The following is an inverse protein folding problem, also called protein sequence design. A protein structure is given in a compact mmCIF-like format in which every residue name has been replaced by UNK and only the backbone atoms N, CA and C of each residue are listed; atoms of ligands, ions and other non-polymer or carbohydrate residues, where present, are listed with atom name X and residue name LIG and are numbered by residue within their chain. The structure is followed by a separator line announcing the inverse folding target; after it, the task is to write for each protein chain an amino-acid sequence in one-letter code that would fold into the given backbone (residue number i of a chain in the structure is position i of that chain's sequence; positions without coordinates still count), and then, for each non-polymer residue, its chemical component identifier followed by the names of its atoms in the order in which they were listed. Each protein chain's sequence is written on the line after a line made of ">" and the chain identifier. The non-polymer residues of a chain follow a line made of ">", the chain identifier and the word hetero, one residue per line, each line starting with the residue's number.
data_IF_942937607145
#
_entry.id   IF_942937607145
#
_cell.length_a   1.000
_cell.length_b   1.000
_cell.length_c   1.000
_cell.angle_alpha   90.00
_cell.angle_beta   90.00
_cell.angle_gamma   90.00
#
_symmetry.space_group_name_H-M   'P 1'
#
loop_
_entity.id
_entity.type
_entity.pdbx_description
1 polymer ?
#
# COMPACT_ATOMS: atom_id res chain seq x y z
N UNK A 1 -30.59 -1.86 -13.83
CA UNK A 1 -29.22 -2.83 -13.36
C UNK A 1 -28.97 -1.51 -12.28
N UNK A 2 -28.35 -2.14 -10.83
CA UNK A 2 -28.38 -1.39 -9.61
C UNK A 2 -27.29 -1.82 -9.61
N UNK A 3 -26.94 -0.24 -9.36
CA UNK A 3 -24.88 0.30 -9.29
C UNK A 3 -24.74 -0.63 -8.01
N UNK A 4 -23.56 -1.40 -8.36
CA UNK A 4 -23.06 -2.13 -6.55
C UNK A 4 -22.58 -0.58 -6.27
N UNK A 5 -22.99 -0.71 -5.21
CA UNK A 5 -22.55 0.57 -3.97
C UNK A 5 -21.16 -0.14 -3.20
N UNK A 6 -20.11 0.42 -4.63
CA UNK A 6 -18.70 0.10 -4.11
C UNK A 6 -18.16 0.57 -2.67
N UNK A 7 -18.51 0.05 -1.72
CA UNK A 7 -17.72 0.54 -0.11
C UNK A 7 -16.37 0.93 -0.13
N UNK A 8 -15.94 1.92 -0.24
CA UNK A 8 -14.46 2.76 0.49
C UNK A 8 -14.46 3.04 1.62
N UNK A 9 -13.50 2.66 2.23
CA UNK A 9 -12.98 3.24 3.64
C UNK A 9 -11.55 3.86 3.53
N UNK A 10 -11.40 5.23 3.96
CA UNK A 10 -9.90 5.82 3.70
C UNK A 10 -9.64 6.14 4.92
N UNK A 11 -8.14 5.44 5.38
CA UNK A 11 -7.56 6.04 6.74
C UNK A 11 -6.27 6.83 5.93
N UNK A 12 -6.16 7.55 6.98
CA UNK A 12 -4.93 9.09 6.65
C UNK A 12 -3.59 8.96 7.81
N UNK A 13 -2.85 8.42 7.71
CA UNK A 13 -1.54 8.83 7.87
C UNK A 13 -0.17 9.58 8.06
N UNK A 14 0.53 10.38 8.89
CA UNK A 14 1.26 10.99 9.09
C UNK A 14 2.54 11.06 9.90
N UNK A 15 4.06 10.20 9.04
CA UNK A 15 4.79 9.85 9.58
C UNK A 15 6.15 11.09 9.19
N UNK A 16 6.31 11.91 10.66
CA UNK A 16 7.30 13.39 10.17
C UNK A 16 8.80 12.59 10.54
N UNK A 17 9.51 12.88 9.50
CA UNK A 17 10.97 13.07 9.61
C UNK A 17 11.55 11.17 9.27
N UNK A 18 10.25 10.63 8.72
CA UNK A 18 10.77 9.44 7.84
C UNK A 18 10.24 9.26 6.21
N UNK A 19 11.17 8.45 5.67
CA UNK A 19 11.50 8.49 4.14
C UNK A 19 10.18 7.15 3.77
N UNK A 20 10.38 6.89 2.64
CA UNK A 20 8.71 6.02 1.96
C UNK A 20 9.66 4.11 2.78
N UNK A 21 10.65 4.33 2.73
CA UNK A 21 11.59 2.69 3.33
C UNK A 21 11.32 2.72 4.80
N UNK A 22 11.54 3.95 5.51
CA UNK A 22 11.55 3.97 7.07
C UNK A 22 9.84 3.63 7.34
N UNK A 23 9.06 4.40 6.96
CA UNK A 23 7.93 4.10 7.15
C UNK A 23 6.86 2.49 6.97
N UNK A 24 7.33 2.22 5.36
CA UNK A 24 7.15 0.60 4.97
C UNK A 24 7.50 -0.42 6.26
N UNK A 25 9.34 -0.22 6.40
CA UNK A 25 9.54 -1.25 7.46
C UNK A 25 9.04 -0.81 8.80
N UNK A 26 8.60 0.48 8.97
CA UNK A 26 7.31 0.54 10.43
C UNK A 26 6.65 0.07 10.48
N UNK A 27 5.66 0.38 9.20
CA UNK A 27 4.77 -0.75 9.17
C UNK A 27 4.39 -2.20 8.72
N UNK A 28 5.76 -2.69 8.22
CA UNK A 28 5.71 -4.10 7.69
C UNK A 28 5.50 -4.87 8.90
N UNK A 29 5.99 -3.74 9.90
CA UNK A 29 5.80 -5.26 11.59
C UNK A 29 4.35 -5.77 11.97
N UNK A 30 3.37 -4.98 11.04
CA UNK A 30 1.67 -5.32 11.91
C UNK A 30 1.33 -6.58 10.66
N UNK A 31 0.67 -7.15 11.57
CA UNK A 31 0.44 -8.57 10.79
C UNK A 31 -0.45 -8.62 10.06
N UNK A 32 -1.73 -7.10 10.17
CA UNK A 32 -2.69 -6.75 9.36
C UNK A 32 -1.80 -6.41 7.34
N UNK A 33 -0.74 -5.89 7.33
CA UNK A 33 -0.38 -5.36 6.38
C UNK A 33 0.60 -6.43 6.00
N UNK A 34 0.25 -6.66 4.20
CA UNK A 34 1.15 -7.93 3.35
C UNK A 34 2.45 -7.49 3.09
N UNK A 35 3.27 -6.16 3.58
CA UNK A 35 4.25 -6.21 3.24
C UNK A 35 5.91 -7.51 3.59
N UNK A 36 5.97 -8.50 2.67
CA UNK A 36 6.48 -9.06 3.20
C UNK A 36 8.03 -8.73 2.13
N UNK A 37 8.12 -8.26 1.06
CA UNK A 37 9.20 -7.71 0.28
C UNK A 37 9.88 -6.86 0.82
N UNK A 38 11.17 -7.17 0.69
CA UNK A 38 12.51 -6.06 0.17
C UNK A 38 12.44 -4.96 -0.55
N UNK A 39 12.08 -3.82 -0.40
CA UNK A 39 11.47 -2.75 -1.50
C UNK A 39 13.09 -1.80 -1.66
N UNK A 40 13.16 -1.44 -3.27
CA UNK A 40 14.12 -0.72 -3.45
C UNK A 40 13.54 0.89 -3.76
N UNK A 41 14.02 1.96 -3.84
CA UNK A 41 13.46 3.33 -4.67
C UNK A 41 13.43 3.23 -6.48
N UNK A 42 12.20 2.87 -6.94
CA UNK A 42 12.02 3.29 -8.25
C UNK A 42 11.78 1.80 -8.51
N UNK A 43 11.91 0.57 -8.04
CA UNK A 43 12.04 -0.62 -8.38
C UNK A 43 10.36 -1.10 -8.37
N UNK A 44 10.02 -1.62 -8.96
CA UNK A 44 8.21 -1.76 -9.62
C UNK A 44 8.58 -3.37 -9.16
N UNK A 45 7.58 -4.45 -9.26
CA UNK A 45 7.09 -5.19 -9.00
C UNK A 45 6.01 -5.96 -8.53
N UNK A 46 5.71 -7.26 -8.97
CA UNK A 46 4.32 -8.10 -8.58
C UNK A 46 5.09 -9.19 -8.16
N UNK A 47 3.93 -9.92 -6.86
CA UNK A 47 4.64 -11.01 -6.05
C UNK A 47 3.02 -11.80 -5.94
N UNK A 48 2.75 -12.86 -5.92
CA UNK A 48 1.56 -13.89 -5.45
C UNK A 48 1.79 -14.32 -4.05
N UNK A 49 1.34 -14.21 -3.23
CA UNK A 49 1.45 -15.19 -2.06
C UNK A 49 0.69 -15.73 -1.76
N UNK A 50 0.32 -16.77 -1.90
CA UNK A 50 -0.06 -18.23 -2.07
C UNK A 50 -0.81 -18.71 -0.78
N UNK A 51 0.07 -18.85 0.32
CA UNK A 51 -0.59 -18.82 1.69
C UNK A 51 -1.84 -17.82 1.97
N UNK A 52 -1.94 -16.43 1.39
CA UNK A 52 -2.94 -15.49 1.53
C UNK A 52 -3.84 -15.24 0.31
N UNK A 53 -3.46 -15.92 -0.62
CA UNK A 53 -4.43 -15.70 -1.86
C UNK A 53 -4.64 -14.59 -2.14
N UNK A 54 -3.24 -13.81 -2.16
CA UNK A 54 -3.09 -12.09 -2.51
C UNK A 54 -2.06 -12.11 -3.25
N UNK A 55 -2.44 -11.20 -4.39
CA UNK A 55 -1.79 -10.73 -5.00
C UNK A 55 -1.45 -9.23 -4.94
N UNK A 56 0.28 -9.09 -4.96
CA UNK A 56 0.65 -7.64 -4.30
C UNK A 56 1.33 -6.92 -5.60
N UNK A 57 0.99 -5.54 -5.95
CA UNK A 57 1.63 -5.26 -6.65
C UNK A 57 2.44 -3.80 -6.30
N UNK A 58 3.79 -3.15 -6.70
CA UNK A 58 4.32 -2.51 -6.08
C UNK A 58 4.58 -1.54 -7.04
N UNK A 59 4.09 0.09 -7.56
CA UNK A 59 4.19 0.71 -8.57
C UNK A 59 4.91 2.12 -7.69
N UNK A 60 6.23 2.57 -8.15
CA UNK A 60 6.59 3.35 -7.73
C UNK A 60 6.57 4.26 -8.99
N UNK A 61 6.46 6.34 -8.49
CA UNK A 61 6.29 7.10 -9.65
C UNK A 61 7.49 8.18 -9.07
N UNK A 62 8.22 7.87 -9.74
CA UNK A 62 9.90 8.26 -9.28
C UNK A 62 10.10 7.86 -7.53
N UNK A 63 11.07 8.64 -7.20
CA UNK A 63 11.84 8.26 -5.73
C UNK A 63 10.74 8.88 -4.63
N UNK A 64 9.30 9.88 -4.77
CA UNK A 64 8.43 10.22 -3.89
C UNK A 64 7.23 9.93 -3.51
N UNK A 65 7.33 8.66 -4.58
CA UNK A 65 5.76 8.21 -4.52
C UNK A 65 5.74 6.68 -4.90
N UNK A 66 5.33 5.51 -3.73
CA UNK A 66 5.01 4.58 -3.86
C UNK A 66 3.60 3.98 -3.65
N UNK A 67 2.98 3.13 -4.57
CA UNK A 67 1.39 2.74 -4.51
C UNK A 67 1.30 1.42 -4.68
N UNK A 68 1.01 0.96 -3.22
CA UNK A 68 1.17 -0.38 -3.07
C UNK A 68 -0.06 -1.59 -3.22
N UNK A 69 -0.50 -2.31 -4.20
CA UNK A 69 -1.88 -2.61 -4.12
C UNK A 69 -2.02 -4.08 -3.74
N UNK A 70 -2.91 -4.42 -3.03
CA UNK A 70 -3.42 -5.80 -2.98
C UNK A 70 -4.37 -6.12 -3.08
N UNK A 71 -4.35 -7.36 -3.90
CA UNK A 71 -5.63 -8.24 -4.78
C UNK A 71 -6.06 -8.81 -3.78
N UNK A 72 -7.17 -9.35 -3.48
CA UNK A 72 -8.17 -10.11 -2.53
C UNK A 72 -9.09 -10.65 -2.78
N UNK A 73 -9.91 -11.92 -2.46
CA UNK A 73 -11.03 -12.31 -3.36
C UNK A 73 -11.76 -11.58 -2.03
N UNK A 74 -12.87 -10.31 -2.88
CA UNK A 74 -13.80 -9.71 -2.37
C UNK A 74 -13.31 -8.21 -2.43
N UNK A 75 -12.14 -7.99 -3.01
CA UNK A 75 -11.82 -5.95 -3.34
C UNK A 75 -10.52 -6.21 -3.26
N UNK A 76 -9.95 -4.93 -3.41
CA UNK A 76 -8.76 -4.55 -2.97
C UNK A 76 -8.11 -3.59 -1.83
N UNK A 77 -7.05 -3.69 -1.34
CA UNK A 77 -6.76 -2.65 -0.47
C UNK A 77 -5.25 -1.70 -1.28
N UNK A 78 -5.41 -0.75 -1.33
CA UNK A 78 -4.42 0.58 -2.17
C UNK A 78 -3.63 1.26 -0.83
N UNK A 79 -2.29 1.39 -0.56
CA UNK A 79 -1.43 2.17 0.19
C UNK A 79 -0.68 2.53 -0.70
N UNK A 80 -0.99 4.27 -0.49
CA UNK A 80 -0.01 5.10 -1.20
C UNK A 80 0.87 5.97 -0.63
N UNK A 81 1.81 5.74 -0.69
CA UNK A 81 3.12 6.59 0.26
C UNK A 81 3.49 7.78 -0.71
N UNK A 82 3.69 8.60 0.09
CA UNK A 82 3.70 10.00 -0.47
C UNK A 82 4.91 10.64 0.16
N UNK A 83 5.87 10.21 -0.32
CA UNK A 83 7.01 11.68 0.19
C UNK A 83 6.94 13.04 0.25
N UNK A 84 7.13 13.74 0.80
CA UNK A 84 7.21 15.27 1.24
C UNK A 84 8.17 15.84 2.16
N UNK A 85 8.57 16.84 1.85
CA UNK A 85 10.25 17.71 2.79
C UNK A 85 10.41 17.45 4.22
N UNK A 86 9.41 16.95 4.54
CA UNK A 86 9.35 16.74 5.98
C UNK A 86 8.73 14.99 6.71
N UNK A 87 8.38 14.42 5.74
CA UNK A 87 7.91 13.13 5.94
C UNK A 87 7.34 12.35 5.13
N UNK A 88 6.83 11.15 5.51
CA UNK A 88 5.97 10.10 4.85
C UNK A 88 4.39 10.82 4.87
N UNK A 89 3.13 10.62 4.16
CA UNK A 89 2.23 10.62 4.03
C UNK A 89 1.35 8.90 3.73
N UNK A 90 0.69 8.33 4.60
CA UNK A 90 0.61 6.85 4.01
C UNK A 90 -0.84 7.26 3.86
N UNK A 91 -1.91 7.18 2.74
CA UNK A 91 -2.87 6.88 2.18
C UNK A 91 -3.17 5.80 2.47
N UNK A 92 -4.43 4.80 3.27
CA UNK A 92 -5.05 3.35 3.01
C UNK A 92 -6.10 3.73 2.31
N UNK A 93 -6.32 3.21 1.23
CA UNK A 93 -8.14 3.00 0.57
C UNK A 93 -8.01 1.35 0.33
N UNK A 94 -9.02 0.78 1.39
CA UNK A 94 -10.13 0.11 1.63
C UNK A 94 -11.55 -0.76 0.68
N UNK A 95 -11.22 -1.01 -0.66
CA UNK A 95 -12.27 -1.28 -1.62
C UNK A 95 -13.24 -2.36 -1.66
N UNK A 96 -14.50 -2.89 -0.94
CA UNK A 96 -14.73 -4.14 -1.50
C UNK A 96 -15.78 -4.03 -2.31
N UNK A 97 -15.62 -5.30 -3.21
CA UNK A 97 -16.49 -5.63 -4.18
C UNK A 97 -17.96 -5.83 -4.03
#
# INVERSE_FOLDING_TARGET
>A
MPQKEIMEFVEVRYYQHMSILDVYDAVSTYPAYIFREKIGIGENRSVTYEDKAVDVEYKWKGKNKLEIIQHFEGGETSYIFKHKKNGTKLTTIYSAD
#
